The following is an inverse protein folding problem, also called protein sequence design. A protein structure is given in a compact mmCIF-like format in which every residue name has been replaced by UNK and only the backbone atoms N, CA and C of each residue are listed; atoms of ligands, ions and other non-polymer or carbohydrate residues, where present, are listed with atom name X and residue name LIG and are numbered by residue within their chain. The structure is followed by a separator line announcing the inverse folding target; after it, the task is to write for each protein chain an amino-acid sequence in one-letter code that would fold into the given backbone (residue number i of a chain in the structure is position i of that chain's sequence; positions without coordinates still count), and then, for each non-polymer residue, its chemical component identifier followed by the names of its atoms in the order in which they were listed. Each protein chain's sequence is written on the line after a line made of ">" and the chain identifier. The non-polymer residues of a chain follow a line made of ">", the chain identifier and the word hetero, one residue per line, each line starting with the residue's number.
data_IF_119157994731
#
_entry.id   IF_119157994731
#
_cell.length_a   1.000
_cell.length_b   1.000
_cell.length_c   1.000
_cell.angle_alpha   90.00
_cell.angle_beta   90.00
_cell.angle_gamma   90.00
#
_symmetry.space_group_name_H-M   'P 1'
#
loop_
_entity.id
_entity.type
_entity.pdbx_description
1 polymer ?
#
# COMPACT_ATOMS: atom_id res chain seq x y z
N UNK A 1 10.45 19.41 -15.51
CA UNK A 1 9.53 19.18 -14.39
C UNK A 1 9.72 20.61 -13.96
N UNK A 2 8.56 21.49 -14.10
CA UNK A 2 8.91 22.77 -13.67
C UNK A 2 8.77 22.54 -12.03
N UNK A 3 10.10 23.36 -11.08
CA UNK A 3 10.15 23.18 -9.70
C UNK A 3 9.36 23.94 -9.33
N UNK A 4 8.77 23.59 -7.61
CA UNK A 4 7.51 23.55 -6.58
C UNK A 4 7.48 25.28 -6.94
N UNK A 5 8.82 26.63 -6.44
CA UNK A 5 9.10 27.80 -6.74
C UNK A 5 8.37 28.43 -7.88
N UNK A 6 8.55 27.64 -8.98
CA UNK A 6 7.95 28.51 -10.92
C UNK A 6 6.80 27.87 -10.87
N UNK A 7 6.00 26.79 -9.61
CA UNK A 7 4.58 26.15 -10.16
C UNK A 7 4.03 27.44 -8.96
N UNK A 8 4.37 27.97 -7.63
CA UNK A 8 4.17 28.99 -6.92
C UNK A 8 3.46 30.18 -7.72
N UNK A 9 4.33 30.51 -8.70
CA UNK A 9 4.51 31.53 -9.93
C UNK A 9 3.77 31.68 -10.57
N UNK A 10 3.42 30.61 -11.07
CA UNK A 10 2.19 30.51 -12.44
C UNK A 10 0.80 30.32 -11.86
N UNK A 11 0.95 29.61 -10.73
CA UNK A 11 -0.43 28.84 -10.38
C UNK A 11 -1.30 29.40 -8.83
N UNK A 12 -0.10 30.41 -8.14
CA UNK A 12 -0.42 30.94 -7.40
C UNK A 12 -0.63 29.25 -5.70
N UNK A 13 -0.21 30.16 -4.71
CA UNK A 13 0.48 28.96 -3.60
C UNK A 13 -0.54 28.14 -3.59
N UNK A 14 -1.96 28.09 -3.64
CA UNK A 14 -3.16 27.30 -2.80
C UNK A 14 -3.05 26.29 -4.58
N UNK A 15 -2.77 26.91 -5.38
CA UNK A 15 -2.90 25.72 -6.41
C UNK A 15 -1.54 24.68 -6.55
N UNK A 16 -0.60 25.32 -6.31
CA UNK A 16 0.86 25.09 -6.42
C UNK A 16 0.55 23.70 -5.42
N UNK A 17 0.50 23.93 -4.04
CA UNK A 17 0.17 23.05 -3.23
C UNK A 17 -0.72 21.41 -3.70
N UNK A 18 -2.41 21.73 -4.24
CA UNK A 18 -2.99 21.05 -4.71
C UNK A 18 -2.34 20.49 -5.66
N UNK A 19 -1.63 20.73 -6.57
CA UNK A 19 -0.97 20.25 -7.67
C UNK A 19 0.45 19.17 -7.10
N UNK A 20 1.46 19.70 -6.69
CA UNK A 20 2.04 18.75 -5.72
C UNK A 20 1.80 17.35 -4.87
N UNK A 21 0.54 17.91 -3.95
CA UNK A 21 -0.29 16.84 -3.39
C UNK A 21 -1.03 15.63 -4.02
N UNK A 22 -1.26 15.53 -5.46
CA UNK A 22 -1.96 15.31 -6.64
C UNK A 22 -0.48 14.34 -7.02
N UNK A 23 0.56 15.30 -7.39
CA UNK A 23 1.74 14.64 -7.95
C UNK A 23 2.43 13.21 -7.03
N UNK A 24 2.36 13.86 -6.01
CA UNK A 24 2.92 12.96 -4.55
C UNK A 24 1.85 11.83 -4.59
N UNK A 25 0.86 11.55 -4.66
CA UNK A 25 0.10 10.84 -4.12
C UNK A 25 0.26 9.62 -5.89
N UNK A 26 -0.07 10.40 -6.92
CA UNK A 26 0.26 9.82 -8.05
C UNK A 26 1.50 8.90 -8.02
N UNK A 27 2.75 9.31 -7.59
CA UNK A 27 3.67 8.39 -7.38
C UNK A 27 3.71 7.29 -5.80
N UNK A 28 3.31 7.95 -5.36
CA UNK A 28 3.09 6.85 -4.06
C UNK A 28 2.24 5.59 -4.55
N UNK A 29 0.87 5.77 -5.24
CA UNK A 29 0.17 5.09 -5.32
C UNK A 29 0.46 4.21 -7.17
N UNK A 30 1.10 4.43 -7.63
CA UNK A 30 2.08 3.99 -8.59
C UNK A 30 0.93 4.40 -10.09
N UNK A 31 0.01 6.17 -10.08
CA UNK A 31 -0.69 5.92 -10.89
C UNK A 31 -2.10 6.61 -10.69
N UNK A 32 -2.52 6.49 -9.71
CA UNK A 32 -3.70 6.80 -9.12
C UNK A 32 -3.84 8.08 -8.09
N UNK A 33 -4.45 9.19 -9.51
CA UNK A 33 -4.74 10.67 -8.27
C UNK A 33 -5.46 10.77 -7.27
N UNK A 34 -5.60 11.85 -6.41
CA UNK A 34 -6.55 11.97 -5.58
C UNK A 34 -7.61 11.91 -5.61
N UNK A 35 -8.12 12.14 -6.97
CA UNK A 35 -9.51 12.18 -8.03
C UNK A 35 -9.82 10.59 -7.80
N UNK A 36 -9.29 10.09 -8.36
CA UNK A 36 -9.18 8.63 -8.67
C UNK A 36 -9.21 7.42 -7.25
N UNK A 37 -8.66 7.83 -6.33
CA UNK A 37 -8.83 7.39 -5.10
C UNK A 37 -10.03 7.72 -4.61
N UNK A 38 -10.76 9.16 -4.49
CA UNK A 38 -11.96 9.47 -3.55
C UNK A 38 -12.74 8.60 -4.41
N UNK A 39 -12.99 8.62 -6.16
CA UNK A 39 -13.72 7.85 -6.85
C UNK A 39 -14.15 6.50 -6.53
N UNK A 40 -12.90 5.71 -6.25
CA UNK A 40 -12.72 5.00 -5.44
C UNK A 40 -13.26 3.83 -4.38
N UNK A 41 -12.66 4.96 -3.53
CA UNK A 41 -13.63 5.04 -2.29
C UNK A 41 -15.13 5.03 -2.16
N UNK A 42 -16.05 6.14 -3.15
CA UNK A 42 -17.55 6.16 -3.41
C UNK A 42 -18.18 5.06 -4.36
N UNK A 43 -17.39 4.65 -5.06
CA UNK A 43 -17.66 3.16 -5.67
C UNK A 43 -18.38 3.72 -6.79
N UNK A 44 -17.54 4.71 -7.90
CA UNK A 44 -18.00 5.09 -8.99
C UNK A 44 -16.92 4.19 -10.12
N UNK A 45 -17.67 4.14 -10.97
CA UNK A 45 -17.22 3.29 -12.12
C UNK A 45 -15.54 3.74 -12.64
N UNK A 46 -15.03 2.74 -12.74
CA UNK A 46 -13.26 3.58 -13.32
C UNK A 46 -13.42 4.29 -14.38
N UNK A 47 -12.94 5.27 -14.48
CA UNK A 47 -12.45 5.95 -15.97
C UNK A 47 -11.68 4.74 -16.92
N UNK A 48 -11.55 5.14 -18.28
CA UNK A 48 -10.72 4.19 -18.93
C UNK A 48 -9.44 4.86 -19.36
N UNK A 49 -8.73 4.29 -19.54
CA UNK A 49 -7.82 2.76 -19.20
C UNK A 49 -8.35 3.14 -17.38
N UNK A 50 -8.26 1.89 -17.16
CA UNK A 50 -8.51 1.50 -15.49
C UNK A 50 -7.82 2.09 -14.65
N UNK A 51 -7.67 2.97 -13.71
CA UNK A 51 -6.45 3.97 -12.99
C UNK A 51 -6.11 2.73 -11.96
N UNK A 52 -7.08 1.86 -11.60
CA UNK A 52 -7.29 1.01 -10.36
C UNK A 52 -6.08 -0.39 -10.51
N UNK A 53 -5.85 -0.70 -11.66
CA UNK A 53 -5.13 -1.74 -12.21
C UNK A 53 -3.61 -1.28 -12.36
N UNK A 54 -3.77 -0.19 -12.46
CA UNK A 54 -1.93 0.40 -12.41
C UNK A 54 -1.10 -0.19 -11.13
N UNK A 55 -1.81 0.33 -10.17
CA UNK A 55 -1.34 -0.27 -8.81
C UNK A 55 -0.65 -1.57 -8.72
N UNK A 56 -1.63 -2.14 -8.66
CA UNK A 56 -1.42 -3.76 -9.40
C UNK A 56 -0.22 -4.03 -10.12
N UNK A 57 -0.64 -3.54 -10.99
CA UNK A 57 0.58 -3.81 -12.67
C UNK A 57 2.44 -3.24 -12.36
N UNK A 58 2.30 -1.71 -11.30
CA UNK A 58 3.70 -1.04 -11.82
C UNK A 58 3.68 -0.96 -10.40
N UNK A 59 3.02 -0.89 -9.64
CA UNK A 59 3.58 -0.76 -7.74
C UNK A 59 4.59 -2.17 -7.04
N UNK A 60 5.78 -2.03 -6.75
CA UNK A 60 6.26 -3.04 -6.11
C UNK A 60 5.44 -3.68 -5.15
N UNK A 61 5.09 -2.51 -4.03
CA UNK A 61 4.08 -2.73 -3.24
C UNK A 61 2.62 -3.34 -2.90
N UNK A 62 2.13 -2.76 -3.86
CA UNK A 62 0.28 -2.74 -4.26
C UNK A 62 0.51 -4.25 -5.61
N UNK A 63 1.38 -4.36 -5.92
CA UNK A 63 1.44 -5.44 -6.26
C UNK A 63 0.67 -6.96 -5.88
N UNK A 64 1.09 -6.77 -4.24
CA UNK A 64 1.03 -8.24 -3.62
C UNK A 64 -0.46 -8.59 -3.22
N UNK A 65 -1.33 -8.02 -3.50
CA UNK A 65 -2.86 -8.45 -3.91
C UNK A 65 -3.38 -8.29 -5.58
N UNK A 66 -3.71 -9.52 -5.75
CA UNK A 66 -4.13 -9.73 -6.69
C UNK A 66 -5.26 -9.37 -7.23
N UNK A 67 -5.79 -8.76 -8.42
CA UNK A 67 -7.07 -7.50 -9.34
C UNK A 67 -8.24 -8.54 -8.95
N UNK A 68 -8.16 -10.15 -8.67
CA UNK A 68 -9.21 -10.50 -8.91
C UNK A 68 -9.03 -12.09 -7.34
N UNK A 69 -9.78 -12.58 -6.73
CA UNK A 69 -9.84 -13.37 -6.47
C UNK A 69 -11.40 -13.91 -6.61
N UNK A 70 -11.44 -15.46 -6.50
CA UNK A 70 -12.74 -16.18 -6.91
C UNK A 70 -13.29 -16.23 -5.05
N UNK A 71 -14.21 -16.00 -5.00
CA UNK A 71 -14.88 -15.86 -3.54
C UNK A 71 -14.74 -17.00 -2.61
N UNK A 72 -14.37 -18.23 -3.17
CA UNK A 72 -14.09 -19.33 -2.35
C UNK A 72 -12.69 -19.37 -1.48
N UNK A 73 -11.34 -18.73 -2.00
CA UNK A 73 -10.71 -18.07 -1.34
C UNK A 73 -10.38 -17.04 -0.58
N UNK A 74 -11.75 -16.57 -0.59
CA UNK A 74 -12.09 -15.17 0.71
C UNK A 74 -12.42 -15.54 1.87
N UNK A 75 -12.57 -17.03 2.05
CA UNK A 75 -12.89 -17.78 3.37
C UNK A 75 -11.78 -17.42 4.97
N UNK A 76 -12.06 -17.28 5.57
CA UNK A 76 -10.51 -17.17 6.65
C UNK A 76 -10.02 -18.08 6.53
N UNK A 77 -10.55 -19.67 6.11
CA UNK A 77 -9.76 -20.80 6.80
C UNK A 77 -8.58 -20.61 5.38
N UNK A 78 -9.08 -20.64 4.18
CA UNK A 78 -7.80 -20.70 3.12
C UNK A 78 -6.98 -19.13 2.95
N UNK A 79 -7.07 -18.21 4.26
CA UNK A 79 -6.31 -17.38 4.59
C UNK A 79 -5.59 -17.37 6.02
N UNK A 80 -5.66 -18.58 6.70
CA UNK A 80 -4.90 -19.11 7.92
C UNK A 80 -4.45 -20.23 7.42
N UNK A 81 -4.19 -20.57 6.52
CA UNK A 81 -3.37 -22.08 6.29
C UNK A 81 -1.85 -21.66 6.65
N UNK A 82 -0.96 -22.62 6.38
CA UNK A 82 0.28 -23.35 6.95
C UNK A 82 0.89 -22.17 6.67
N UNK A 83 0.96 -21.32 5.46
CA UNK A 83 1.78 -19.72 5.23
C UNK A 83 1.74 -18.96 6.41
N UNK A 84 0.30 -18.19 6.78
CA UNK A 84 -0.14 -17.49 8.17
C UNK A 84 0.05 -17.96 9.53
N UNK A 85 -0.01 -18.86 9.56
CA UNK A 85 0.02 -19.92 10.75
C UNK A 85 1.65 -19.56 11.22
N UNK A 86 2.49 -19.95 10.24
CA UNK A 86 3.68 -19.73 9.87
C UNK A 86 4.74 -18.79 10.02
N UNK A 87 3.94 -17.84 9.94
CA UNK A 87 4.41 -16.01 10.08
C UNK A 87 3.92 -15.67 11.69
N UNK A 88 2.71 -16.12 11.91
CA UNK A 88 2.38 -16.13 13.35
C UNK A 88 3.24 -16.40 14.18
N UNK A 89 3.75 -17.83 13.85
CA UNK A 89 4.79 -18.28 15.22
C UNK A 89 5.74 -17.68 15.00
N UNK A 90 6.70 -17.42 13.99
CA UNK A 90 8.16 -16.63 13.52
C UNK A 90 7.72 -15.62 14.01
N UNK A 91 6.69 -14.28 13.93
CA UNK A 91 6.81 -13.08 14.95
C UNK A 91 6.49 -13.71 16.72
N UNK A 92 5.99 -14.62 17.08
CA UNK A 92 5.50 -15.03 18.21
C UNK A 92 7.10 -15.29 18.72
N UNK A 93 7.88 -16.51 18.79
CA UNK A 93 8.99 -16.81 18.98
C UNK A 93 9.85 -16.15 18.91
N UNK A 94 9.79 -15.01 17.90
CA UNK A 94 10.95 -13.67 17.87
C UNK A 94 10.59 -13.09 19.31
N UNK A 95 9.68 -12.50 19.48
CA UNK A 95 9.13 -11.52 20.70
C UNK A 95 9.83 -12.50 21.70
N UNK A 96 8.85 -13.72 22.05
CA UNK A 96 8.86 -14.09 23.19
C UNK A 96 10.48 -15.17 23.38
N UNK A 97 11.42 -15.10 22.30
CA UNK A 97 12.43 -15.87 21.92
C UNK A 97 13.83 -14.09 22.53
N UNK A 98 13.27 -13.25 22.38
CA UNK A 98 14.00 -12.16 22.75
C UNK A 98 13.82 -11.57 24.32
N UNK A 99 12.29 -11.92 24.78
CA UNK A 99 12.22 -11.92 26.33
C UNK A 99 12.83 -12.84 26.92
N UNK A 100 13.17 -14.22 26.55
CA UNK A 100 14.15 -15.31 27.05
C UNK A 100 15.48 -14.85 27.09
N UNK A 101 15.88 -14.26 25.89
CA UNK A 101 17.24 -13.62 26.26
C UNK A 101 17.56 -12.79 26.70
N UNK A 102 16.75 -11.87 27.44
CA UNK A 102 17.19 -11.03 28.92
C UNK A 102 17.49 -11.89 30.18
N UNK A 103 16.72 -13.10 30.04
CA UNK A 103 17.14 -13.63 31.38
C UNK A 103 17.60 -15.17 31.27
N UNK A 104 17.75 -15.53 29.85
CA UNK A 104 18.89 -16.87 29.85
C UNK A 104 20.19 -16.33 29.99
N UNK A 105 21.52 -17.30 30.23
CA UNK A 105 22.52 -17.26 30.90
C UNK A 105 23.17 -18.95 29.98
N UNK A 106 23.52 -18.42 28.93
CA UNK A 106 24.42 -18.87 27.97
C UNK A 106 25.49 -19.53 28.99
N UNK A 107 25.34 -21.09 29.77
CA UNK A 107 26.25 -21.88 30.28
C UNK A 107 26.85 -22.85 29.49
N UNK A 108 27.85 -23.59 29.48
CA UNK A 108 28.36 -24.91 28.79
C UNK A 108 27.39 -25.83 29.75
#
# INVERSE_FOLDING_TARGET
>A
MATFPEQIREMGVKQAVIAKADEVVERVTAGMNISDIRAALRGDEPRRPNPRLRPHADSFWLHIRPSFYHTEVTHIYPTFRMGWLSTFMFVWETITGIILMIFYTPSP
#
